data_IF_496610966607
#
_entry.id   IF_496610966607
#
_cell.length_a   1.000
_cell.length_b   1.000
_cell.length_c   1.000
_cell.angle_alpha   90.00
_cell.angle_beta   90.00
_cell.angle_gamma   90.00
#
_symmetry.space_group_name_H-M   'P 1'
#
loop_
_entity.id
_entity.type
_entity.pdbx_description
1 polymer ?
#
# COMPACT_ATOMS: atom_id res chain seq x y z
N UNK A 1 -9.53 -0.43 -93.45
CA UNK A 1 -10.54 0.08 -93.82
C UNK A 1 -12.10 -0.02 -93.17
N UNK A 2 -12.94 0.51 -92.81
CA UNK A 2 -13.10 1.44 -92.85
C UNK A 2 -14.48 1.71 -91.56
N UNK A 3 -14.94 2.35 -90.80
CA UNK A 3 -15.74 3.56 -90.93
C UNK A 3 -16.41 4.19 -89.69
N UNK A 4 -15.85 4.91 -89.32
CA UNK A 4 -16.47 6.12 -88.49
C UNK A 4 -17.75 6.04 -88.19
N UNK A 5 -18.60 6.39 -87.41
CA UNK A 5 -19.80 7.49 -86.70
C UNK A 5 -20.23 7.92 -86.17
N UNK A 6 -20.15 8.67 -85.04
CA UNK A 6 -20.74 9.73 -84.29
C UNK A 6 -22.33 10.08 -83.89
N UNK A 7 -21.96 10.85 -83.00
CA UNK A 7 -23.01 11.99 -82.50
C UNK A 7 -24.47 11.17 -81.66
N UNK A 8 -24.58 12.10 -80.47
CA UNK A 8 -25.19 13.46 -80.29
C UNK A 8 -24.93 13.10 -79.31
N UNK A 9 -24.63 14.37 -78.39
CA UNK A 9 -24.75 15.15 -77.08
C UNK A 9 -26.87 15.19 -76.97
N UNK A 10 -26.69 15.12 -75.28
CA UNK A 10 -27.82 16.14 -74.96
C UNK A 10 -27.34 16.66 -73.58
N UNK A 11 -27.23 17.24 -73.30
CA UNK A 11 -27.54 18.24 -71.95
C UNK A 11 -28.91 18.51 -71.22
N UNK A 12 -29.12 17.93 -70.36
CA UNK A 12 -29.80 18.60 -69.33
C UNK A 12 -29.30 18.67 -67.72
N UNK A 13 -28.68 19.66 -66.97
CA UNK A 13 -29.35 20.76 -66.42
C UNK A 13 -29.57 19.83 -64.56
N UNK A 14 -29.05 20.35 -63.90
CA UNK A 14 -29.83 20.92 -62.57
C UNK A 14 -30.12 20.04 -61.05
N UNK A 15 -29.35 19.98 -60.57
CA UNK A 15 -29.63 19.50 -59.17
C UNK A 15 -28.96 19.65 -58.15
N UNK A 16 -28.70 20.91 -57.30
CA UNK A 16 -27.93 21.68 -56.50
C UNK A 16 -28.80 21.09 -55.64
N UNK A 17 -28.52 20.10 -54.82
CA UNK A 17 -28.80 19.68 -53.21
C UNK A 17 -27.68 20.20 -52.45
N UNK A 18 -27.86 21.11 -52.09
CA UNK A 18 -26.97 22.12 -50.71
C UNK A 18 -27.29 20.78 -49.12
N UNK A 19 -26.01 20.15 -49.10
CA UNK A 19 -26.28 19.46 -48.12
C UNK A 19 -25.41 20.12 -47.40
N UNK A 20 -25.96 20.88 -46.08
CA UNK A 20 -25.36 21.40 -45.13
C UNK A 20 -24.95 20.27 -43.88
N UNK A 21 -23.91 20.87 -43.94
CA UNK A 21 -22.38 19.97 -42.49
C UNK A 21 -23.52 19.77 -41.17
N UNK A 22 -23.82 18.69 -41.10
CA UNK A 22 -24.30 18.20 -39.80
C UNK A 22 -23.17 18.53 -38.98
N UNK A 23 -22.99 19.11 -38.30
CA UNK A 23 -21.99 19.22 -37.37
C UNK A 23 -21.93 18.46 -35.81
N UNK A 24 -21.16 17.66 -36.30
CA UNK A 24 -20.70 16.23 -35.91
C UNK A 24 -19.80 16.61 -34.31
N UNK A 25 -21.01 16.26 -33.62
CA UNK A 25 -20.81 16.15 -31.82
C UNK A 25 -19.72 15.42 -31.13
N UNK A 26 -19.52 14.32 -32.14
CA UNK A 26 -18.30 13.77 -31.87
C UNK A 26 -17.43 13.96 -30.90
N UNK A 27 -16.70 15.20 -31.52
CA UNK A 27 -15.37 15.26 -31.30
C UNK A 27 -15.58 15.89 -29.44
N UNK A 28 -16.89 16.32 -29.20
CA UNK A 28 -17.03 17.23 -28.01
C UNK A 28 -17.34 15.66 -26.90
N UNK A 29 -17.98 14.59 -27.09
CA UNK A 29 -18.26 13.48 -26.74
C UNK A 29 -16.72 12.98 -26.43
N UNK A 30 -15.89 12.64 -26.96
CA UNK A 30 -14.88 11.69 -26.85
C UNK A 30 -13.82 12.82 -25.88
N UNK A 31 -14.25 14.19 -25.84
CA UNK A 31 -13.14 14.93 -25.37
C UNK A 31 -13.81 14.69 -23.55
N UNK A 32 -14.83 14.61 -23.54
CA UNK A 32 -15.77 14.55 -22.07
C UNK A 32 -15.45 13.17 -21.51
N UNK A 33 -15.57 12.42 -22.50
CA UNK A 33 -15.15 10.82 -21.72
C UNK A 33 -13.65 10.70 -21.93
N UNK A 34 -12.97 11.72 -22.44
CA UNK A 34 -11.41 11.51 -21.82
C UNK A 34 -11.23 11.82 -20.89
N UNK A 35 -11.88 12.77 -20.59
CA UNK A 35 -11.77 13.78 -19.35
C UNK A 35 -12.12 13.04 -17.85
N UNK A 36 -13.51 12.77 -18.06
CA UNK A 36 -14.04 11.51 -17.13
C UNK A 36 -12.79 10.44 -16.45
N UNK A 37 -12.46 9.54 -17.63
CA UNK A 37 -11.65 9.03 -17.33
C UNK A 37 -10.22 8.93 -16.67
N UNK A 38 -9.44 10.57 -17.13
CA UNK A 38 -8.39 11.00 -16.61
C UNK A 38 -8.66 11.25 -15.14
N UNK A 39 -9.87 11.95 -14.88
CA UNK A 39 -10.74 12.36 -13.67
C UNK A 39 -10.51 11.00 -12.90
N UNK A 40 -11.11 9.98 -13.15
CA UNK A 40 -11.45 8.59 -12.22
C UNK A 40 -10.08 8.04 -12.09
N UNK A 41 -9.15 8.15 -13.11
CA UNK A 41 -7.83 7.64 -12.69
C UNK A 41 -7.01 8.63 -11.85
N UNK A 42 -7.21 9.90 -11.52
CA UNK A 42 -6.75 10.84 -10.54
C UNK A 42 -7.26 10.13 -8.81
N UNK A 43 -8.18 10.01 -8.91
CA UNK A 43 -8.75 9.57 -7.77
C UNK A 43 -8.79 8.48 -7.14
N UNK A 44 -8.24 7.29 -8.19
CA UNK A 44 -7.93 6.11 -7.74
C UNK A 44 -6.31 6.08 -7.15
N UNK A 45 -5.49 6.62 -8.00
CA UNK A 45 -4.35 7.06 -7.55
C UNK A 45 -4.42 8.49 -5.91
N UNK A 46 -5.01 8.45 -5.49
CA UNK A 46 -5.32 9.53 -4.08
C UNK A 46 -6.02 8.56 -3.19
N UNK A 47 -5.82 7.36 -3.10
CA UNK A 47 -6.21 6.56 -2.16
C UNK A 47 -5.45 6.16 -1.25
N UNK A 48 -3.89 6.50 -1.29
CA UNK A 48 -3.16 5.84 -0.31
C UNK A 48 -2.00 7.12 0.32
N UNK A 49 -2.73 8.07 0.63
CA UNK A 49 -2.05 8.97 1.61
C UNK A 49 -3.02 9.86 2.01
N UNK A 50 -3.39 8.60 3.15
CA UNK A 50 -3.93 9.60 4.62
C UNK A 50 -2.89 9.07 5.71
N UNK A 51 -1.77 10.20 5.76
CA UNK A 51 -1.09 9.82 7.12
C UNK A 51 -2.21 9.97 8.21
N UNK A 52 -3.03 8.92 8.91
CA UNK A 52 -3.23 8.99 10.36
C UNK A 52 -2.38 9.25 11.32
N UNK A 53 -2.78 10.06 12.09
CA UNK A 53 -1.65 10.72 13.24
C UNK A 53 -2.07 9.33 14.09
N UNK A 54 -0.52 8.91 14.97
CA UNK A 54 -0.50 7.92 16.12
C UNK A 54 -1.71 7.81 16.72
N UNK A 55 -2.35 7.54 17.22
CA UNK A 55 -2.68 6.63 18.82
C UNK A 55 -4.09 5.87 18.80
N UNK A 56 -3.97 5.01 18.94
CA UNK A 56 -5.09 4.17 19.79
C UNK A 56 -4.58 2.80 19.59
N UNK A 57 -4.98 1.45 19.89
CA UNK A 57 -4.80 0.14 19.59
C UNK A 57 -6.16 -0.38 19.02
N UNK A 58 -6.48 0.35 18.04
CA UNK A 58 -7.85 -0.51 17.15
C UNK A 58 -7.96 -1.04 16.22
N UNK A 59 -7.44 -2.22 15.77
CA UNK A 59 -7.03 -3.30 15.12
C UNK A 59 -7.68 -2.69 14.06
N UNK A 60 -7.23 -2.44 13.23
CA UNK A 60 -7.83 -2.31 11.38
C UNK A 60 -7.68 -4.01 11.37
N UNK A 61 -8.93 -4.47 11.26
CA UNK A 61 -9.31 -5.51 10.89
C UNK A 61 -7.93 -6.50 10.24
N UNK A 62 -7.07 -6.52 10.35
CA UNK A 62 -5.70 -7.32 9.97
C UNK A 62 -5.02 -7.95 11.13
N UNK A 63 -4.87 -8.95 10.95
CA UNK A 63 -3.85 -9.98 12.15
C UNK A 63 -2.55 -9.46 12.38
N UNK A 64 -2.13 -9.65 13.15
CA UNK A 64 -0.54 -9.64 13.33
C UNK A 64 0.27 -10.13 12.38
N UNK A 65 -0.28 -11.27 12.48
CA UNK A 65 0.36 -12.47 11.45
C UNK A 65 0.22 -11.51 9.64
N UNK A 66 -0.97 -10.89 9.58
CA UNK A 66 -0.90 -10.80 8.07
C UNK A 66 -0.10 -9.27 8.01
N UNK A 67 -0.32 -8.59 8.71
CA UNK A 67 0.91 -7.07 9.22
C UNK A 67 2.06 -7.48 9.04
N UNK A 68 2.94 -8.25 9.59
CA UNK A 68 4.15 -9.21 9.55
C UNK A 68 4.12 -9.81 8.11
N UNK A 69 3.38 -10.36 7.48
CA UNK A 69 3.44 -10.85 5.92
C UNK A 69 3.55 -9.22 5.05
N UNK A 70 2.74 -8.70 5.68
CA UNK A 70 2.48 -7.14 4.42
C UNK A 70 3.53 -6.77 4.51
N UNK A 71 4.63 -6.44 5.70
CA UNK A 71 5.80 -6.00 6.18
C UNK A 71 6.80 -6.55 5.36
N UNK A 72 6.96 -7.73 5.32
CA UNK A 72 8.00 -8.32 4.69
C UNK A 72 8.50 -8.66 3.18
N UNK A 73 6.78 -8.49 2.89
CA UNK A 73 6.53 -8.79 1.45
C UNK A 73 6.59 -7.57 0.31
N UNK A 74 6.61 -6.11 1.36
CA UNK A 74 6.64 -4.69 0.77
C UNK A 74 8.11 -4.89 0.81
N UNK A 75 9.20 -5.58 1.36
CA UNK A 75 10.41 -5.04 1.65
C UNK A 75 10.67 -3.88 2.76
N UNK A 76 9.79 -3.76 3.82
CA UNK A 76 9.40 -3.19 5.15
C UNK A 76 10.36 -3.28 6.14
N UNK A 77 10.96 -2.66 7.16
CA UNK A 77 11.50 -3.73 8.31
C UNK A 77 10.08 -3.60 9.26
N UNK A 78 10.15 -4.76 10.09
CA UNK A 78 8.78 -4.95 10.91
C UNK A 78 9.82 -5.00 12.56
N UNK A 79 8.99 -4.61 13.67
CA UNK A 79 9.37 -4.52 14.84
C UNK A 79 8.45 -5.47 15.18
N UNK A 80 8.33 -7.21 15.74
CA UNK A 80 7.04 -7.64 16.43
C UNK A 80 7.58 -7.85 17.89
N UNK A 81 6.85 -7.56 18.94
CA UNK A 81 6.12 -7.17 20.30
C UNK A 81 5.31 -8.49 20.84
N UNK A 82 6.06 -9.08 21.46
CA UNK A 82 5.26 -10.33 21.93
C UNK A 82 5.71 -9.98 23.68
N UNK A 83 3.99 -9.75 24.60
CA UNK A 83 4.24 -9.77 25.68
C UNK A 83 2.80 -9.52 26.08
N UNK A 84 2.85 -9.82 27.12
CA UNK A 84 0.85 -9.40 27.85
C UNK A 84 1.16 -8.60 29.01
N UNK A 85 -0.20 -8.30 29.10
CA UNK A 85 -0.20 -6.96 30.18
C UNK A 85 0.01 -6.93 31.44
N UNK A 86 -0.04 -8.54 32.26
CA UNK A 86 -0.16 -9.14 33.45
C UNK A 86 1.42 -9.14 33.64
N UNK A 87 2.39 -9.63 32.68
CA UNK A 87 3.55 -9.65 32.70
C UNK A 87 4.36 -8.69 33.30
N UNK A 88 5.40 -8.21 34.53
CA UNK A 88 6.27 -7.05 35.19
C UNK A 88 7.15 -6.55 33.83
N UNK A 89 8.38 -7.29 33.62
CA UNK A 89 9.07 -7.31 32.31
C UNK A 89 8.49 -6.36 30.86
N UNK A 90 7.33 -7.10 30.73
CA UNK A 90 6.54 -6.49 29.58
C UNK A 90 6.12 -5.33 29.76
N UNK A 91 5.89 -4.93 30.89
CA UNK A 91 5.19 -3.45 31.17
C UNK A 91 6.70 -2.33 30.65
N UNK A 92 7.41 -3.10 31.19
CA UNK A 92 8.88 -2.02 31.62
C UNK A 92 9.50 -1.97 30.16
N UNK A 93 9.55 -2.97 29.32
CA UNK A 93 9.52 -3.09 27.71
C UNK A 93 8.40 -2.34 26.96
N UNK A 94 7.33 -2.13 27.29
CA UNK A 94 5.82 -1.33 26.72
C UNK A 94 6.31 0.00 27.08
N UNK A 95 6.90 0.60 27.80
CA UNK A 95 7.49 1.41 28.35
C UNK A 95 8.33 2.03 27.59
N UNK A 96 9.90 1.31 26.77
CA UNK A 96 10.76 1.79 26.19
C UNK A 96 10.05 1.35 24.67
N UNK A 97 9.18 0.81 24.38
CA UNK A 97 8.35 0.77 23.17
C UNK A 97 7.37 2.20 22.97
N UNK A 98 7.18 2.71 23.74
CA UNK A 98 6.26 4.00 23.63
C UNK A 98 7.10 5.12 23.86
N UNK A 99 8.18 4.42 24.29
CA UNK A 99 8.91 6.02 24.30
C UNK A 99 9.61 6.50 22.68
N UNK A 100 10.66 4.83 22.10
CA UNK A 100 11.30 5.39 21.06
C UNK A 100 10.71 5.01 20.02
N UNK A 101 9.43 4.15 19.84
CA UNK A 101 8.55 3.56 19.00
C UNK A 101 8.26 5.06 17.79
N UNK A 102 7.48 6.24 18.20
CA UNK A 102 7.26 7.30 17.75
C UNK A 102 8.25 7.61 16.62
N UNK A 103 9.44 7.79 16.89
CA UNK A 103 10.84 8.02 15.65
C UNK A 103 10.98 7.45 14.69
N UNK A 104 10.04 5.67 14.55
CA UNK A 104 10.43 4.64 13.52
C UNK A 104 9.06 4.45 13.48
N UNK A 105 8.29 5.17 13.83
CA UNK A 105 6.43 4.70 13.08
C UNK A 105 6.23 5.01 11.47
N UNK A 106 6.93 5.79 10.70
CA UNK A 106 6.73 6.05 9.43
C UNK A 106 7.97 4.73 8.51
N UNK A 107 8.45 4.13 9.14
CA UNK A 107 9.79 3.46 8.39
C UNK A 107 9.52 1.93 9.23
N UNK A 108 8.98 2.25 9.94
CA UNK A 108 9.21 0.16 10.58
C UNK A 108 7.57 -0.29 11.27
N UNK A 109 7.37 -1.23 10.21
CA UNK A 109 5.69 -1.82 11.03
C UNK A 109 6.25 -2.07 12.19
N UNK A 110 5.45 -1.70 13.21
CA UNK A 110 5.20 -2.35 15.08
C UNK A 110 4.02 -3.41 14.79
N UNK A 111 4.39 -4.79 15.16
CA UNK A 111 3.38 -5.53 15.00
C UNK A 111 3.19 -5.96 16.62
N UNK A 112 2.27 -6.03 17.34
CA UNK A 112 2.12 -5.52 18.30
C UNK A 112 1.41 -7.11 19.11
N UNK A 113 1.55 -8.34 19.51
CA UNK A 113 1.54 -9.12 19.82
C UNK A 113 0.95 -9.89 21.45
N UNK A 114 -0.24 -9.56 21.80
CA UNK A 114 -0.85 -10.10 23.37
C UNK A 114 -0.47 -12.03 23.13
N UNK A 115 -0.17 -12.03 23.87
CA UNK A 115 0.40 -13.47 23.86
C UNK A 115 -0.85 -14.18 24.45
N UNK A 116 -1.84 -14.05 25.33
CA UNK A 116 -3.24 -14.16 25.35
C UNK A 116 -4.48 -14.28 24.62
N UNK A 117 -3.98 -13.48 23.25
CA UNK A 117 -4.83 -13.80 22.05
C UNK A 117 -5.07 -14.91 21.29
N UNK A 118 -6.01 -15.68 21.41
CA UNK A 118 -6.07 -17.01 20.48
C UNK A 118 -5.58 -17.14 19.12
N UNK A 119 -5.80 -15.73 18.70
CA UNK A 119 -5.58 -15.95 16.58
C UNK A 119 -4.10 -15.42 16.77
N UNK A 120 -3.04 -15.00 17.48
CA UNK A 120 -1.93 -15.18 17.66
C UNK A 120 -1.03 -16.11 17.72
N UNK A 121 -1.70 -17.36 17.96
CA UNK A 121 -1.35 -18.50 18.42
C UNK A 121 -0.26 -19.14 17.33
N UNK A 122 -0.53 -19.09 16.18
CA UNK A 122 -0.06 -19.82 15.03
C UNK A 122 1.16 -18.89 14.83
N UNK A 123 1.30 -17.76 14.79
CA UNK A 123 2.53 -16.70 14.49
C UNK A 123 3.46 -16.33 15.50
N UNK A 124 2.82 -16.90 16.99
CA UNK A 124 3.84 -17.36 18.19
C UNK A 124 4.36 -18.62 18.32
N UNK A 125 3.64 -19.50 17.46
CA UNK A 125 4.34 -20.99 16.95
C UNK A 125 5.76 -21.00 15.62
N UNK A 126 5.31 -20.08 14.78
CA UNK A 126 6.12 -19.31 13.73
C UNK A 126 7.48 -19.14 13.82
N UNK A 127 7.03 -18.30 14.90
CA UNK A 127 8.59 -17.49 15.42
C UNK A 127 8.90 -18.00 16.54
N UNK A 128 8.37 -19.40 17.11
CA UNK A 128 8.91 -20.15 17.93
C UNK A 128 9.44 -19.17 19.58
N UNK A 129 8.09 -18.28 19.86
CA UNK A 129 8.07 -17.88 21.01
C UNK A 129 8.52 -18.95 22.36
N UNK A 130 8.85 -18.79 23.11
CA UNK A 130 9.32 -19.61 24.79
C UNK A 130 8.87 -18.55 25.96
N UNK A 131 9.19 -17.58 25.61
CA UNK A 131 8.97 -16.50 27.17
C UNK A 131 8.78 -14.79 26.56
N UNK A 132 8.71 -14.08 27.13
CA UNK A 132 7.70 -13.01 27.13
C UNK A 132 8.68 -11.80 28.24
N UNK A 133 8.83 -10.69 28.30
CA UNK A 133 8.63 -10.16 26.35
C UNK A 133 9.99 -10.89 25.72
N UNK A 134 9.41 -10.61 24.41
CA UNK A 134 10.20 -11.52 23.33
C UNK A 134 10.43 -10.22 22.17
N UNK A 135 11.46 -9.39 21.34
CA UNK A 135 11.08 -8.64 20.35
C UNK A 135 11.65 -9.77 19.28
N UNK A 136 11.23 -9.63 18.06
CA UNK A 136 11.09 -9.88 16.49
C UNK A 136 11.79 -8.60 15.63
N UNK A 137 12.97 -8.53 15.50
CA UNK A 137 13.12 -7.26 14.66
C UNK A 137 13.63 -7.89 12.58
N UNK A 138 12.85 -7.68 11.79
CA UNK A 138 12.89 -7.86 10.44
C UNK A 138 13.59 -6.85 9.63
N UNK A 139 14.55 -6.71 9.23
CA UNK A 139 15.11 -5.82 8.20
C UNK A 139 14.44 -6.15 6.54
N UNK A 140 14.77 -5.52 6.07
CA UNK A 140 14.27 -4.81 4.64
C UNK A 140 14.57 -5.76 3.75
N UNK A 141 15.28 -6.97 4.19
CA UNK A 141 15.77 -8.25 3.32
C UNK A 141 14.76 -9.42 3.92
N UNK A 142 13.66 -9.08 4.56
CA UNK A 142 13.45 -10.32 6.13
C UNK A 142 14.34 -11.16 6.53
N UNK A 143 15.66 -10.75 6.73
CA UNK A 143 16.11 -11.34 7.72
C UNK A 143 15.92 -11.15 9.56
N UNK A 144 15.73 -11.71 10.35
CA UNK A 144 14.83 -11.31 12.03
C UNK A 144 16.41 -11.79 12.55
N UNK A 145 16.48 -11.18 13.81
CA UNK A 145 16.76 -11.04 14.94
C UNK A 145 15.86 -10.92 16.01
N UNK A 146 16.15 -11.80 17.10
CA UNK A 146 15.44 -12.23 18.07
C UNK A 146 15.96 -11.74 19.62
N UNK A 147 15.04 -11.08 20.23
CA UNK A 147 15.83 -10.58 21.67
C UNK A 147 14.57 -10.98 22.24
N UNK A 148 15.26 -11.26 23.63
CA UNK A 148 14.50 -11.94 24.49
C UNK A 148 14.71 -10.96 26.16
N UNK A 149 13.87 -10.39 26.75
CA UNK A 149 13.67 -9.66 27.91
C UNK A 149 13.48 -8.32 27.75
N UNK A 150 13.85 -7.31 28.29
CA UNK A 150 13.36 -6.14 28.36
C UNK A 150 15.19 -5.23 27.86
N UNK A 151 14.93 -4.37 26.58
CA UNK A 151 15.99 -3.58 26.41
C UNK A 151 15.92 -1.86 26.96
N UNK A 152 17.24 -1.67 26.76
CA UNK A 152 17.34 -0.04 27.07
C UNK A 152 16.48 0.72 25.49
N UNK A 153 16.14 1.78 26.10
CA UNK A 153 15.61 2.37 25.03
C UNK A 153 17.12 3.13 23.45
N UNK A 154 18.14 3.19 24.34
CA UNK A 154 19.40 3.27 23.25
C UNK A 154 19.56 1.78 22.69
N UNK A 155 19.51 0.41 23.22
CA UNK A 155 19.52 -0.70 22.40
C UNK A 155 18.54 -0.80 21.18
N UNK A 156 17.00 -0.14 21.37
CA UNK A 156 16.09 -0.35 20.56
C UNK A 156 16.23 0.33 19.71
N UNK A 157 16.72 2.05 19.91
CA UNK A 157 16.95 2.40 18.44
C UNK A 157 18.16 2.68 17.76
N UNK A 158 18.64 1.52 18.32
CA UNK A 158 20.09 1.16 17.74
C UNK A 158 19.66 -0.45 16.61
N UNK A 159 18.69 -1.30 16.98
CA UNK A 159 18.75 -2.45 16.30
C UNK A 159 17.23 -1.99 15.21
N UNK A 160 16.58 -0.74 15.76
CA UNK A 160 15.33 -0.50 14.60
C UNK A 160 16.38 0.29 13.08
N UNK A 161 17.54 1.67 13.99
CA UNK A 161 18.26 1.88 12.30
C UNK A 161 18.82 0.61 11.93
N UNK A 162 19.45 -0.31 12.77
CA UNK A 162 20.07 -1.32 11.58
C UNK A 162 19.16 -2.05 11.06
N UNK A 163 17.50 -2.46 10.85
CA UNK A 163 16.65 -3.15 10.66
C UNK A 163 16.52 -2.53 9.32
N UNK A 164 16.63 -1.05 9.28
CA UNK A 164 16.76 0.06 8.43
C UNK A 164 17.49 0.09 7.39
N UNK A 165 18.91 -0.56 7.60
CA UNK A 165 19.79 -0.50 7.23
C UNK A 165 20.74 0.68 7.49
N UNK A 166 20.75 0.95 8.40
CA UNK A 166 22.03 2.17 9.01
C UNK A 166 22.77 1.43 9.84
N UNK A 167 24.56 1.25 9.21
CA UNK A 167 25.40 1.58 9.67
C UNK A 167 25.80 2.15 11.29
#
# INVERSE_FOLDING_TARGET
MPSQKKKSRQVVASGRAKTEPKKSQAPLLIAVAVIAVAVFMVTQLRSDSQATPANEGASSGVSPAEQLQQATNQGRPAFVFMHSTDCIPCKQMMTVVDEVYPEFSNQVVLVDVNVYDEQNTSLMRSLRLQVIPTSVIYDKKGQSKTYVGVMTPADLRTRLRQAMGGS
#
